data_IF_146562149391
#
_entry.id   IF_146562149391
#
_cell.length_a   1.000
_cell.length_b   1.000
_cell.length_c   1.000
_cell.angle_alpha   90.00
_cell.angle_beta   90.00
_cell.angle_gamma   90.00
#
_symmetry.space_group_name_H-M   'P 1'
#
loop_
_entity.id
_entity.type
_entity.pdbx_description
1 polymer ?
#
# COMPACT_ATOMS: atom_id res chain seq x y z
N UNK A 1 7.83 -0.84 -17.55
CA UNK A 1 7.90 -1.94 -15.78
C UNK A 1 8.54 -0.80 -15.09
N UNK A 2 7.73 -0.64 -13.79
CA UNK A 2 7.82 0.01 -12.90
C UNK A 2 8.74 -0.95 -12.27
N UNK A 3 9.87 -0.52 -11.59
CA UNK A 3 10.89 -1.12 -10.85
C UNK A 3 10.03 -1.02 -9.25
N UNK A 4 9.74 -2.45 -9.15
CA UNK A 4 8.96 -2.28 -7.66
C UNK A 4 10.34 -2.41 -6.95
N UNK A 5 11.77 -2.78 -7.11
CA UNK A 5 12.89 -2.26 -6.01
C UNK A 5 13.22 -1.07 -5.84
N UNK A 6 12.38 0.09 -6.16
CA UNK A 6 12.66 1.26 -6.20
C UNK A 6 11.28 1.74 -4.64
N UNK A 7 10.35 0.61 -4.61
CA UNK A 7 9.56 1.02 -3.17
C UNK A 7 10.25 0.94 -1.92
N UNK A 8 9.90 1.73 -1.16
CA UNK A 8 10.32 1.39 0.34
C UNK A 8 9.31 2.04 0.86
N UNK A 9 9.67 1.18 2.50
CA UNK A 9 8.78 1.50 3.69
C UNK A 9 8.45 2.89 4.08
N UNK A 10 6.95 2.93 4.23
CA UNK A 10 6.44 4.75 4.47
C UNK A 10 6.36 5.16 3.11
N UNK A 11 6.64 4.64 1.87
CA UNK A 11 6.10 5.77 0.75
C UNK A 11 4.86 5.53 0.24
N UNK A 12 4.09 6.57 -0.08
CA UNK A 12 2.84 7.30 0.02
C UNK A 12 2.50 6.10 -1.71
N UNK A 13 1.23 5.47 -1.59
CA UNK A 13 0.59 4.93 -2.77
C UNK A 13 -0.57 5.84 -3.27
N UNK A 14 -0.45 6.53 -4.31
CA UNK A 14 -1.41 6.69 -5.14
C UNK A 14 -1.95 6.25 -6.37
N UNK A 15 -3.59 5.87 -6.32
CA UNK A 15 -3.80 5.27 -7.13
C UNK A 15 -4.08 6.03 -8.57
N UNK A 16 -4.01 5.30 -9.59
CA UNK A 16 -4.04 6.02 -11.35
C UNK A 16 -5.14 7.52 -11.04
N UNK A 17 -6.26 7.67 -10.04
CA UNK A 17 -7.11 8.56 -10.20
C UNK A 17 -6.43 9.95 -9.29
N UNK A 18 -5.73 9.68 -8.56
CA UNK A 18 -4.91 10.50 -8.26
C UNK A 18 -5.17 10.74 -6.89
N UNK A 19 -5.82 10.11 -6.16
CA UNK A 19 -6.36 9.46 -4.81
C UNK A 19 -5.37 8.96 -3.67
N UNK A 20 -4.98 9.13 -2.78
CA UNK A 20 -4.45 8.54 -1.92
C UNK A 20 -4.94 7.38 -1.48
N UNK A 21 -4.22 5.96 -1.92
CA UNK A 21 -4.91 4.93 -1.49
C UNK A 21 -4.00 4.12 -0.22
N UNK A 22 -2.88 4.74 0.14
CA UNK A 22 -2.29 4.71 1.29
C UNK A 22 -0.82 4.41 1.38
N UNK A 23 0.02 4.01 2.39
CA UNK A 23 0.99 4.37 2.74
C UNK A 23 1.70 2.84 2.89
N UNK A 24 3.10 2.59 1.84
CA UNK A 24 3.59 1.60 1.87
C UNK A 24 4.09 0.80 3.58
N UNK A 25 3.69 0.12 4.49
CA UNK A 25 3.91 -0.79 5.63
C UNK A 25 5.56 -1.77 5.46
N UNK A 26 5.76 -2.58 3.78
CA UNK A 26 6.26 -3.57 3.42
C UNK A 26 6.57 -4.10 2.32
N UNK A 27 7.15 -4.31 1.28
CA UNK A 27 7.42 -5.04 0.23
C UNK A 27 7.16 -6.50 0.25
N UNK A 28 6.54 -7.58 -0.09
CA UNK A 28 6.59 -8.79 0.28
C UNK A 28 6.60 -9.42 -1.40
N UNK A 29 7.89 -9.92 -1.79
CA UNK A 29 7.93 -10.42 -3.26
C UNK A 29 7.72 -9.16 -3.96
N UNK A 30 6.28 -9.48 -4.60
CA UNK A 30 6.08 -8.60 -5.91
C UNK A 30 4.36 -7.81 -5.27
N UNK A 31 4.53 -7.77 -3.89
CA UNK A 31 3.46 -7.25 -3.81
C UNK A 31 3.57 -6.13 -2.61
N UNK A 32 2.54 -4.85 -2.74
CA UNK A 32 2.75 -3.49 -1.73
C UNK A 32 1.71 -3.98 -0.35
N UNK A 33 2.08 -4.40 0.68
CA UNK A 33 1.81 -4.59 1.98
C UNK A 33 1.46 -2.86 2.03
N UNK A 34 0.21 -2.46 2.91
CA UNK A 34 -0.27 -1.40 2.79
C UNK A 34 -0.30 -1.59 4.81
N UNK A 35 -0.04 -0.26 5.27
CA UNK A 35 -0.07 0.43 6.70
C UNK A 35 -1.45 -0.31 7.21
N UNK A 36 -1.53 -0.74 8.67
CA UNK A 36 -2.89 -1.25 9.19
C UNK A 36 -4.31 -0.01 9.32
N UNK A 37 -3.47 0.94 9.51
CA UNK A 37 -3.77 2.59 9.33
C UNK A 37 -4.37 3.04 8.02
N UNK A 38 -3.95 2.87 7.09
CA UNK A 38 -4.67 3.32 5.66
C UNK A 38 -5.17 1.65 4.85
N UNK A 39 -5.51 0.37 6.21
CA UNK A 39 -6.15 0.05 4.36
C UNK A 39 -7.43 -0.51 4.79
N UNK A 40 -8.11 1.38 4.51
CA UNK A 40 -9.37 1.45 4.94
C UNK A 40 -10.39 1.59 6.33
N UNK A 41 -10.67 2.81 6.34
CA UNK A 41 -11.68 2.80 7.29
C UNK A 41 -12.77 2.58 6.76
N UNK A 42 -13.22 0.80 6.53
CA UNK A 42 -14.17 -0.01 6.19
C UNK A 42 -14.43 -1.41 6.30
N UNK A 43 -14.66 -2.18 5.40
CA UNK A 43 -15.26 -3.37 5.68
C UNK A 43 -14.20 -4.20 5.68
N UNK A 44 -13.13 -4.07 6.01
CA UNK A 44 -11.43 -5.07 6.05
C UNK A 44 -10.78 -4.29 7.39
N UNK A 45 -11.79 -4.02 9.00
CA UNK A 45 -11.44 -3.56 10.18
C UNK A 45 -10.09 -4.87 10.71
N UNK A 46 -9.30 -5.03 10.66
CA UNK A 46 -8.10 -5.83 11.71
C UNK A 46 -6.86 -6.23 10.11
N UNK A 47 -7.14 -6.25 9.00
CA UNK A 47 -6.33 -6.56 7.70
C UNK A 47 -5.29 -5.58 7.41
N UNK A 48 -4.19 -6.36 7.10
CA UNK A 48 -3.32 -5.18 6.40
C UNK A 48 -4.12 -5.96 4.27
N UNK A 49 -3.89 -4.81 3.72
CA UNK A 49 -4.74 -4.71 2.32
C UNK A 49 -3.45 -4.76 1.82
N UNK A 50 -3.32 -6.20 0.41
CA UNK A 50 -2.17 -5.66 -0.13
C UNK A 50 -2.54 -5.50 -1.72
N UNK A 51 -1.75 -5.11 -2.31
CA UNK A 51 -1.62 -4.21 -3.77
C UNK A 51 -0.45 -4.94 -4.49
#
# INVERSE_FOLDING_TARGET
MTDAARIREHMEVIGADGVHVGTVDKVEGQRIKLTKRDSGEGAHRGHHHFI
#
